data_IF_575678466356
#
_entry.id   IF_575678466356
#
_cell.length_a   1.000
_cell.length_b   1.000
_cell.length_c   1.000
_cell.angle_alpha   90.00
_cell.angle_beta   90.00
_cell.angle_gamma   90.00
#
_symmetry.space_group_name_H-M   'P 1'
#
loop_
_entity.id
_entity.type
_entity.pdbx_description
1 polymer ?
#
# COMPACT_ATOMS: atom_id res chain seq x y z
N UNK A 1 24.92 -14.47 17.17
CA UNK A 1 25.05 -13.10 17.69
C UNK A 1 23.70 -12.69 18.11
N UNK A 2 23.46 -12.24 19.43
CA UNK A 2 21.73 -11.74 19.34
C UNK A 2 21.65 -10.68 18.18
N UNK A 3 19.91 -11.12 17.38
CA UNK A 3 19.99 -10.16 16.44
C UNK A 3 18.47 -8.98 16.65
N UNK A 4 17.97 -8.28 16.34
CA UNK A 4 16.93 -6.93 16.55
C UNK A 4 15.87 -7.33 14.94
N UNK A 5 14.59 -7.63 15.00
CA UNK A 5 14.16 -7.32 14.12
C UNK A 5 13.74 -5.68 13.51
N UNK A 6 14.00 -5.21 12.49
CA UNK A 6 13.20 -4.43 11.75
C UNK A 6 12.38 -4.04 11.31
N UNK A 7 10.99 -3.54 11.12
CA UNK A 7 9.98 -3.56 10.20
C UNK A 7 9.15 -2.28 9.74
N UNK A 8 8.88 -1.55 8.71
CA UNK A 8 8.06 -1.09 8.87
C UNK A 8 6.91 -1.16 7.94
N UNK A 9 5.62 -0.62 7.66
CA UNK A 9 4.62 -0.89 7.26
C UNK A 9 3.84 0.01 5.96
N UNK A 10 3.43 -0.62 4.45
CA UNK A 10 3.00 0.49 3.47
C UNK A 10 1.41 -0.51 3.41
N UNK A 11 0.71 0.52 4.46
CA UNK A 11 -0.60 0.32 4.80
C UNK A 11 -2.07 0.94 3.43
N UNK A 12 -2.56 0.34 2.97
CA UNK A 12 -3.60 0.44 1.86
C UNK A 12 -5.31 0.41 2.65
N UNK A 13 -5.57 1.65 2.34
CA UNK A 13 -7.12 1.30 3.16
C UNK A 13 -8.42 1.83 2.03
N UNK A 14 -9.11 1.36 1.78
CA UNK A 14 -10.35 1.61 0.85
C UNK A 14 -10.94 2.86 1.69
N UNK A 15 -11.17 3.68 1.18
CA UNK A 15 -11.85 4.94 1.41
C UNK A 15 -13.37 4.49 1.33
N UNK A 16 -14.35 4.86 2.80
CA UNK A 16 -16.16 4.15 2.47
C UNK A 16 -16.77 5.52 1.55
N UNK A 17 -16.05 6.03 0.66
CA UNK A 17 -17.03 7.18 -0.43
C UNK A 17 -18.25 6.34 -1.11
N UNK A 18 -18.96 7.08 -1.27
CA UNK A 18 -20.10 6.85 -2.27
C UNK A 18 -19.86 6.59 -3.79
N UNK A 19 -18.96 7.15 -4.04
CA UNK A 19 -18.23 6.90 -5.83
C UNK A 19 -16.62 6.84 -5.40
N UNK A 20 -16.05 6.39 -7.16
CA UNK A 20 -14.59 6.23 -7.16
C UNK A 20 -14.21 7.62 -6.76
N UNK A 21 -12.90 7.45 -6.91
CA UNK A 21 -11.87 8.37 -6.96
C UNK A 21 -12.24 9.45 -8.04
N UNK A 22 -12.36 8.98 -9.27
CA UNK A 22 -12.63 10.11 -10.52
C UNK A 22 -13.95 10.04 -11.21
N UNK A 23 -14.09 9.17 -10.92
CA UNK A 23 -15.71 9.02 -11.56
C UNK A 23 -17.22 9.15 -10.51
N UNK A 24 -18.35 8.80 -11.11
CA UNK A 24 -19.47 8.75 -10.17
C UNK A 24 -20.24 6.78 -10.12
N UNK A 25 -18.96 6.33 -10.99
CA UNK A 25 -19.78 4.96 -10.05
C UNK A 25 -19.32 4.49 -9.00
N UNK A 26 -20.66 3.73 -8.27
CA UNK A 26 -20.70 3.58 -6.61
C UNK A 26 -19.19 2.25 -6.68
N UNK A 27 -18.49 2.85 -5.13
CA UNK A 27 -17.83 1.69 -4.81
C UNK A 27 -18.37 0.35 -3.76
N UNK A 28 -19.47 0.37 -4.45
CA UNK A 28 -19.78 -0.50 -3.27
C UNK A 28 -19.35 -2.34 -3.55
N UNK A 29 -18.68 -2.81 -2.23
CA UNK A 29 -18.06 -4.23 -2.78
C UNK A 29 -19.10 -5.12 -3.22
N UNK A 30 -18.91 -5.78 -4.41
CA UNK A 30 -19.80 -7.20 -4.80
C UNK A 30 -20.48 -6.58 -6.21
N UNK A 31 -20.90 -7.13 -6.92
CA UNK A 31 -21.81 -6.97 -7.46
C UNK A 31 -21.45 -7.59 -8.78
N UNK A 32 -22.41 -8.03 -10.14
CA UNK A 32 -21.77 -8.78 -11.41
C UNK A 32 -20.54 -7.67 -11.93
N UNK A 33 -19.43 -8.81 -12.36
CA UNK A 33 -18.14 -8.63 -12.83
C UNK A 33 -18.39 -7.62 -13.85
N UNK A 34 -17.51 -6.36 -13.95
CA UNK A 34 -17.58 -4.88 -14.55
C UNK A 34 -18.76 -4.16 -14.51
N UNK A 35 -19.99 -4.45 -13.76
CA UNK A 35 -21.19 -3.52 -13.83
C UNK A 35 -20.83 -2.49 -12.80
N UNK A 36 -19.98 -2.07 -12.20
CA UNK A 36 -19.61 -0.55 -11.36
C UNK A 36 -18.74 -0.17 -12.68
N UNK A 37 -18.33 0.12 -13.71
CA UNK A 37 -17.97 1.04 -14.77
C UNK A 37 -18.69 1.82 -16.07
N UNK A 38 -17.41 3.27 -15.94
CA UNK A 38 -17.93 3.81 -17.11
C UNK A 38 -16.91 4.37 -17.39
N UNK A 39 -17.09 4.87 -18.93
CA UNK A 39 -15.84 5.70 -19.29
C UNK A 39 -14.28 5.81 -19.02
N UNK A 40 -14.40 6.13 -18.18
CA UNK A 40 -13.32 6.82 -16.75
C UNK A 40 -12.99 6.11 -16.41
N UNK A 41 -13.70 4.91 -15.71
CA UNK A 41 -12.95 4.25 -14.61
C UNK A 41 -12.41 2.86 -15.51
N UNK A 42 -12.53 2.95 -16.98
CA UNK A 42 -12.03 1.79 -18.08
C UNK A 42 -11.02 2.54 -18.73
N UNK A 43 -10.94 3.68 -18.99
CA UNK A 43 -10.25 4.37 -19.42
C UNK A 43 -10.16 4.58 -21.07
N UNK A 44 -11.34 4.73 -21.41
CA UNK A 44 -11.80 5.26 -22.51
C UNK A 44 -11.01 6.52 -23.06
N UNK A 45 -10.73 6.49 -24.15
CA UNK A 45 -9.74 7.82 -25.29
C UNK A 45 -10.76 9.03 -24.73
N UNK A 46 -10.34 9.84 -24.27
CA UNK A 46 -10.81 11.70 -24.50
C UNK A 46 -11.42 11.34 -22.91
N UNK A 47 -11.55 10.47 -21.93
CA UNK A 47 -12.12 10.76 -20.80
C UNK A 47 -11.22 11.35 -19.87
N UNK A 48 -11.32 12.37 -18.91
CA UNK A 48 -10.45 13.12 -17.71
C UNK A 48 -11.30 12.53 -16.80
N UNK A 49 -10.20 12.52 -15.59
CA UNK A 49 -10.19 12.13 -14.50
C UNK A 49 -10.74 13.44 -13.58
N UNK A 50 -11.99 13.58 -12.53
CA UNK A 50 -12.28 14.58 -11.68
C UNK A 50 -11.80 14.22 -10.77
N UNK A 51 -11.25 14.85 -9.78
CA UNK A 51 -11.13 14.36 -8.08
C UNK A 51 -12.26 14.19 -7.24
N UNK A 52 -12.74 13.65 -6.54
CA UNK A 52 -13.83 13.60 -5.97
C UNK A 52 -13.27 13.83 -3.94
N UNK A 53 -14.14 14.82 -4.06
CA UNK A 53 -14.01 16.29 -3.01
C UNK A 53 -13.79 15.32 -1.14
N UNK A 54 -14.69 14.15 -1.36
CA UNK A 54 -14.81 13.29 0.10
C UNK A 54 -13.66 12.56 0.45
N UNK A 55 -12.71 11.89 -0.68
CA UNK A 55 -11.40 11.43 -0.73
C UNK A 55 -10.72 12.34 0.12
N UNK A 56 -10.47 13.50 -0.57
CA UNK A 56 -9.57 14.43 0.08
C UNK A 56 -10.31 14.81 1.21
N UNK A 57 -10.89 14.57 2.23
CA UNK A 57 -11.47 15.44 3.15
C UNK A 57 -11.53 13.55 3.86
N UNK A 58 -11.66 12.67 3.50
CA UNK A 58 -11.25 11.46 4.12
C UNK A 58 -9.78 11.36 4.48
N UNK A 59 -8.80 11.86 3.83
CA UNK A 59 -7.01 11.39 4.12
C UNK A 59 -7.04 12.91 4.78
N UNK A 60 -7.58 13.64 4.70
CA UNK A 60 -6.99 15.21 5.40
C UNK A 60 -7.36 14.33 7.08
N UNK A 61 -8.87 13.79 7.27
CA UNK A 61 -9.76 13.12 8.38
C UNK A 61 -8.07 11.97 8.66
N UNK A 62 -7.85 11.35 8.10
CA UNK A 62 -6.85 10.20 8.46
C UNK A 62 -5.80 10.97 8.77
N UNK A 63 -5.15 11.87 8.21
CA UNK A 63 -3.69 12.79 8.59
C UNK A 63 -3.95 13.51 10.22
N UNK A 64 -5.09 13.65 10.06
CA UNK A 64 -5.25 14.16 11.49
C UNK A 64 -5.56 13.83 13.03
N UNK A 65 -6.50 12.52 12.43
CA UNK A 65 -5.95 11.41 13.66
C UNK A 65 -5.24 10.33 13.68
N UNK A 66 -3.75 10.92 12.79
CA UNK A 66 -2.27 10.09 13.30
C UNK A 66 -1.21 11.37 13.58
N UNK A 67 -1.61 12.68 13.90
CA UNK A 67 -1.26 13.68 14.15
C UNK A 67 -0.53 13.98 12.82
N UNK A 68 -0.35 13.79 11.55
CA UNK A 68 0.30 14.74 10.71
C UNK A 68 0.24 15.90 9.88
N UNK A 69 1.15 16.73 9.49
CA UNK A 69 0.79 17.77 8.85
C UNK A 69 0.30 17.50 7.73
N UNK A 70 -0.54 18.46 7.07
CA UNK A 70 -1.18 18.79 6.05
C UNK A 70 -0.78 19.63 5.24
N UNK A 71 -0.63 19.12 4.10
CA UNK A 71 0.11 19.45 3.33
C UNK A 71 -0.42 21.33 2.20
N UNK A 72 -0.29 22.53 2.86
CA UNK A 72 -0.90 23.05 1.99
C UNK A 72 -1.12 22.88 -0.06
N UNK A 73 0.38 22.46 -0.26
CA UNK A 73 -0.31 22.21 -2.30
C UNK A 73 0.23 20.72 -2.17
N UNK A 74 -0.78 20.35 -2.61
CA UNK A 74 -0.23 18.51 -2.90
C UNK A 74 -0.57 18.65 -4.69
N UNK A 75 -0.34 17.22 -5.09
CA UNK A 75 -0.02 16.94 -6.61
C UNK A 75 -0.60 15.61 -6.89
N UNK A 76 -1.58 15.25 -7.78
CA UNK A 76 -1.53 13.63 -8.32
C UNK A 76 -0.51 13.85 -9.61
N UNK A 77 0.02 12.19 -9.22
CA UNK A 77 0.96 12.53 -10.14
C UNK A 77 0.83 10.63 -10.98
N UNK A 78 1.66 10.59 -12.11
CA UNK A 78 1.28 8.77 -12.90
C UNK A 78 2.28 7.94 -12.72
N UNK A 79 1.72 7.20 -12.23
CA UNK A 79 2.74 5.78 -11.94
C UNK A 79 2.51 4.83 -13.39
N UNK A 80 3.21 5.15 -14.30
CA UNK A 80 3.03 4.53 -15.18
C UNK A 80 3.54 2.84 -15.52
N UNK A 81 2.57 2.28 -15.51
CA UNK A 81 2.78 0.46 -15.91
C UNK A 81 1.43 -0.29 -16.53
N UNK A 82 2.04 -1.11 -17.45
CA UNK A 82 1.00 -2.03 -18.28
C UNK A 82 0.97 -3.17 -17.68
N UNK A 83 -0.23 -3.02 -17.22
CA UNK A 83 -0.95 -4.50 -16.43
C UNK A 83 -2.43 -4.71 -17.24
N UNK A 84 -2.97 -5.92 -16.79
CA UNK A 84 -4.54 -5.92 -17.42
C UNK A 84 -4.88 -5.51 -16.56
N UNK A 85 -4.84 -5.16 -15.08
CA UNK A 85 -5.88 -4.56 -14.20
C UNK A 85 -5.65 -2.99 -14.16
N UNK A 86 -4.91 -2.56 -14.73
CA UNK A 86 -4.77 -1.02 -15.24
C UNK A 86 -5.16 -0.85 -16.57
N UNK A 87 -6.47 -0.53 -16.51
CA UNK A 87 -7.57 0.00 -17.81
C UNK A 87 -6.83 1.08 -18.58
N UNK A 88 -6.16 2.38 -18.10
CA UNK A 88 -5.13 3.28 -18.46
C UNK A 88 -4.23 3.27 -18.67
N UNK A 89 -3.31 1.99 -18.31
CA UNK A 89 -1.71 1.45 -18.17
C UNK A 89 -0.98 2.55 -17.48
N UNK A 90 -1.90 3.03 -16.52
CA UNK A 90 -1.18 3.69 -15.43
C UNK A 90 -1.91 3.98 -14.20
N UNK A 91 -1.38 4.30 -12.73
CA UNK A 91 -2.07 4.54 -11.65
C UNK A 91 -1.97 5.69 -11.43
N UNK A 92 -3.11 6.86 -11.10
CA UNK A 92 -2.99 7.79 -10.16
C UNK A 92 -2.57 7.97 -8.86
N UNK A 93 -1.64 8.14 -8.33
CA UNK A 93 -1.09 8.38 -6.91
C UNK A 93 -0.16 9.53 -6.64
N UNK A 94 0.01 9.95 -5.62
CA UNK A 94 0.70 10.69 -5.25
C UNK A 94 2.31 10.47 -4.72
N UNK A 95 3.24 10.57 -5.81
CA UNK A 95 4.89 10.28 -5.40
C UNK A 95 5.76 11.56 -4.41
N UNK A 96 5.78 12.99 -5.38
CA UNK A 96 6.55 14.04 -5.23
C UNK A 96 5.84 14.75 -4.13
N UNK A 97 4.29 15.13 -4.09
CA UNK A 97 3.87 16.09 -3.20
C UNK A 97 2.83 15.07 -2.64
N UNK A 98 2.92 14.22 -1.59
CA UNK A 98 2.15 14.09 -0.60
C UNK A 98 1.10 14.87 -0.20
N UNK A 99 -0.41 14.05 0.59
CA UNK A 99 -1.30 15.26 1.30
C UNK A 99 -0.81 15.57 2.80
N UNK A 100 -0.54 14.34 3.13
CA UNK A 100 0.01 14.55 4.53
C UNK A 100 1.23 13.87 5.22
N UNK A 101 2.18 14.58 5.88
CA UNK A 101 3.72 14.44 5.96
C UNK A 101 3.54 14.16 7.24
N UNK A 102 4.57 13.31 7.88
CA UNK A 102 4.62 12.54 9.32
C UNK A 102 3.81 12.10 9.80
N UNK A 103 3.85 11.95 11.13
CA UNK A 103 2.72 11.75 11.83
C UNK A 103 3.13 10.41 12.56
N UNK A 104 2.15 9.75 13.61
CA UNK A 104 2.67 8.59 14.14
C UNK A 104 1.53 8.12 14.76
N UNK A 105 1.83 6.85 15.13
CA UNK A 105 0.84 5.69 15.62
C UNK A 105 1.11 5.74 17.20
N UNK A 106 0.76 6.18 18.58
CA UNK A 106 1.44 5.50 19.72
C UNK A 106 1.16 4.06 20.35
N UNK A 107 1.75 3.48 20.34
CA UNK A 107 1.82 2.46 21.16
C UNK A 107 1.38 2.06 22.44
N UNK A 108 0.68 1.39 23.29
CA UNK A 108 0.52 0.74 24.91
C UNK A 108 1.73 1.48 25.60
N UNK A 109 3.04 1.08 25.20
CA UNK A 109 4.22 1.22 26.30
C UNK A 109 4.55 2.67 26.08
N UNK A 110 3.95 3.79 25.44
CA UNK A 110 4.03 4.77 24.80
C UNK A 110 5.24 5.31 23.70
N UNK A 111 5.75 4.17 23.19
CA UNK A 111 6.57 4.19 21.67
C UNK A 111 5.64 4.78 20.28
N UNK A 112 6.14 5.82 20.16
CA UNK A 112 6.02 6.34 18.40
C UNK A 112 6.26 5.77 17.03
N UNK A 113 5.41 5.11 16.78
CA UNK A 113 5.72 4.51 15.39
C UNK A 113 5.35 5.62 14.21
N UNK A 114 6.31 6.18 13.75
CA UNK A 114 6.53 7.17 13.30
C UNK A 114 5.87 6.91 11.83
N UNK A 115 5.48 7.59 10.78
CA UNK A 115 4.63 7.74 10.04
C UNK A 115 5.67 8.47 8.65
N UNK A 116 6.23 8.16 7.95
CA UNK A 116 6.79 8.82 6.77
C UNK A 116 6.22 9.47 5.73
N UNK A 117 4.80 9.13 5.78
CA UNK A 117 3.80 10.09 4.87
C UNK A 117 2.21 9.21 4.65
N UNK A 118 1.15 9.64 4.49
CA UNK A 118 0.20 9.33 4.00
C UNK A 118 -0.12 10.45 2.21
N UNK A 119 -0.81 9.21 1.15
CA UNK A 119 -1.62 10.02 0.35
C UNK A 119 -2.59 9.13 -0.67
N UNK A 120 -2.96 9.63 -1.68
CA UNK A 120 -4.48 9.41 -2.02
C UNK A 120 -3.86 8.58 -3.31
N UNK A 121 -4.46 7.55 -3.57
CA UNK A 121 -4.16 6.57 -4.59
C UNK A 121 -5.67 6.03 -5.27
N UNK A 122 -5.74 5.31 -6.71
CA UNK A 122 -6.97 4.21 -7.18
C UNK A 122 -6.72 3.14 -6.64
N UNK A 123 -7.69 2.31 -6.66
CA UNK A 123 -7.23 0.85 -6.46
C UNK A 123 -7.16 0.24 -7.98
N UNK A 124 -6.79 -0.70 -8.71
CA UNK A 124 -6.82 -1.41 -10.02
C UNK A 124 -8.14 -2.65 -9.70
N UNK A 125 -8.22 -2.88 -10.92
CA UNK A 125 -9.12 -4.15 -10.95
C UNK A 125 -8.56 -5.22 -10.76
N UNK A 126 -9.48 -6.20 -10.93
CA UNK A 126 -9.22 -7.66 -9.80
C UNK A 126 -9.19 -8.67 -11.08
N UNK A 127 -7.60 -9.42 -11.12
CA UNK A 127 -7.53 -10.52 -11.72
C UNK A 127 -8.28 -11.83 -11.08
N UNK A 128 -9.00 -12.43 -12.22
CA UNK A 128 -9.81 -13.84 -11.60
C UNK A 128 -9.11 -14.57 -12.56
N UNK A 129 -7.94 -15.90 -12.01
CA UNK A 129 -7.93 -16.63 -12.49
C UNK A 129 -8.69 -18.44 -12.96
N UNK A 130 -9.04 -18.64 -14.17
CA UNK A 130 -10.12 -20.15 -14.13
C UNK A 130 -9.59 -20.29 -15.26
N UNK A 131 -9.70 -21.91 -14.91
CA UNK A 131 -9.50 -22.85 -16.50
C UNK A 131 -8.29 -21.96 -17.61
N UNK A 132 -7.37 -21.45 -16.73
CA UNK A 132 -5.97 -20.98 -17.64
C UNK A 132 -6.06 -19.52 -18.36
N UNK A 133 -7.11 -19.32 -18.22
CA UNK A 133 -7.39 -17.92 -18.76
C UNK A 133 -7.52 -17.10 -17.50
N UNK A 134 -6.91 -15.56 -18.18
CA UNK A 134 -7.58 -14.40 -16.73
C UNK A 134 -8.53 -13.54 -17.46
N UNK A 135 -9.38 -13.63 -16.05
CA UNK A 135 -10.27 -12.05 -16.53
C UNK A 135 -10.08 -11.18 -15.45
N UNK A 136 -10.22 -9.95 -15.67
CA UNK A 136 -10.48 -8.62 -15.35
C UNK A 136 -11.72 -8.02 -14.97
N UNK A 137 -12.08 -8.09 -13.88
CA UNK A 137 -12.91 -7.42 -12.96
C UNK A 137 -13.00 -5.90 -12.32
N UNK A 138 -13.04 -4.85 -13.49
CA UNK A 138 -12.66 -3.14 -13.13
C UNK A 138 -13.44 -2.84 -12.20
N UNK A 139 -14.68 -3.71 -11.78
CA UNK A 139 -15.45 -3.08 -10.01
C UNK A 139 -14.38 -2.10 -9.06
N UNK A 140 -13.38 -2.54 -8.95
CA UNK A 140 -12.77 -2.45 -7.93
C UNK A 140 -11.79 -0.95 -8.45
N UNK A 141 -11.38 -1.23 -9.83
CA UNK A 141 -10.94 -0.11 -10.29
C UNK A 141 -11.13 1.18 -10.42
N UNK A 142 -10.62 2.27 -9.75
CA UNK A 142 -10.84 3.71 -9.34
C UNK A 142 -11.44 3.72 -8.10
N UNK A 143 -11.41 2.56 -7.23
CA UNK A 143 -11.86 2.84 -5.77
C UNK A 143 -10.87 3.44 -5.08
N UNK A 144 -11.24 4.96 -4.31
CA UNK A 144 -10.16 5.35 -3.85
C UNK A 144 -9.28 4.66 -2.70
N UNK A 145 -8.15 4.92 -2.33
CA UNK A 145 -7.57 4.31 -1.58
C UNK A 145 -6.55 5.66 -0.72
N UNK A 146 -6.06 5.35 0.38
CA UNK A 146 -4.87 5.86 1.02
C UNK A 146 -4.40 4.97 1.62
N UNK A 147 -2.44 5.20 1.14
CA UNK A 147 -1.71 4.52 1.39
C UNK A 147 -1.07 5.27 2.72
N UNK A 148 -0.59 4.52 3.55
CA UNK A 148 0.22 5.29 5.05
C UNK A 148 1.36 4.00 4.64
N UNK A 149 2.37 4.53 4.47
CA UNK A 149 3.23 4.51 4.54
C UNK A 149 4.38 5.19 6.30
N UNK A 150 4.76 3.68 6.84
CA UNK A 150 5.39 3.94 8.28
C UNK A 150 6.79 4.23 8.18
N UNK A 151 7.43 4.66 9.10
CA UNK A 151 9.37 4.46 9.07
C UNK A 151 9.32 3.37 9.55
N UNK A 152 10.54 2.58 9.39
CA UNK A 152 11.28 1.38 9.97
C UNK A 152 11.34 1.41 11.44
N UNK A 153 10.91 1.35 12.36
CA UNK A 153 10.45 1.36 13.59
C UNK A 153 9.71 0.49 14.46
N UNK A 154 9.44 -0.01 14.14
CA UNK A 154 8.76 -1.39 14.76
C UNK A 154 9.60 -2.59 14.85
N UNK A 155 10.05 -2.78 15.76
CA UNK A 155 11.46 -3.92 16.73
C UNK A 155 10.75 -5.09 17.23
N UNK A 156 9.56 -5.85 17.24
CA UNK A 156 9.06 -6.94 17.73
C UNK A 156 7.47 -7.18 16.79
N UNK A 157 7.19 -8.48 17.01
CA UNK A 157 5.56 -9.05 16.56
C UNK A 157 4.63 -8.41 17.02
N UNK A 158 4.76 -8.45 18.67
CA UNK A 158 3.72 -7.33 18.90
C UNK A 158 3.67 -6.59 18.76
N UNK A 159 4.74 -5.16 18.45
CA UNK A 159 4.61 -3.88 18.38
C UNK A 159 3.74 -4.20 16.67
N UNK A 160 4.27 -4.74 15.96
CA UNK A 160 3.37 -4.83 14.98
C UNK A 160 2.03 -5.00 14.63
N UNK A 161 1.43 -6.22 15.80
CA UNK A 161 0.16 -6.47 16.01
C UNK A 161 -0.64 -5.39 16.49
N UNK A 162 -0.21 -4.43 17.62
CA UNK A 162 -1.03 -3.43 18.31
C UNK A 162 -0.42 -2.81 17.30
N UNK A 163 0.18 -2.13 16.58
CA UNK A 163 0.34 -0.59 14.96
C UNK A 163 -0.83 -1.21 14.25
N UNK A 164 -1.07 -2.29 13.91
CA UNK A 164 -1.81 -2.54 13.07
C UNK A 164 -3.07 -2.40 12.81
N UNK A 165 -3.44 -3.01 14.60
CA UNK A 165 -4.74 -2.84 15.25
C UNK A 165 -5.20 -1.83 15.90
N UNK A 166 -4.59 -0.72 16.21
CA UNK A 166 -4.65 0.60 16.56
C UNK A 166 -4.84 1.28 14.91
N UNK A 167 -3.88 1.38 14.29
CA UNK A 167 -4.43 2.16 12.79
C UNK A 167 -5.40 1.42 12.53
N UNK A 168 -6.24 -0.01 12.37
CA UNK A 168 -7.60 -0.32 11.93
C UNK A 168 -8.87 0.92 12.72
N UNK A 169 -8.70 0.57 13.71
CA UNK A 169 -9.32 1.00 15.24
C UNK A 169 -9.60 2.48 15.03
N UNK A 170 -8.84 3.45 14.77
CA UNK A 170 -8.50 4.45 14.32
C UNK A 170 -9.25 5.10 12.90
N UNK A 171 -8.83 4.13 12.07
CA UNK A 171 -9.64 4.45 10.66
C UNK A 171 -11.26 4.03 10.76
N UNK A 172 -11.63 3.20 11.45
CA UNK A 172 -13.53 3.01 11.81
C UNK A 172 -13.77 3.92 12.84
N UNK A 173 -12.83 4.44 13.52
CA UNK A 173 -13.40 5.29 14.64
C UNK A 173 -13.98 6.52 13.97
N UNK A 174 -12.75 7.36 12.90
CA UNK A 174 -13.06 8.41 12.34
C UNK A 174 -13.99 8.30 10.97
N UNK A 175 -14.49 6.66 10.64
CA UNK A 175 -15.38 6.33 10.03
C UNK A 175 -15.30 6.84 8.20
N UNK A 176 -13.83 6.34 8.25
CA UNK A 176 -13.79 6.54 6.58
C UNK A 176 -13.50 5.35 5.69
N UNK A 177 -13.63 4.51 6.88
CA UNK A 177 -13.00 3.11 6.19
C UNK A 177 -13.88 1.87 7.40
N UNK A 178 -13.88 0.70 6.95
CA UNK A 178 -14.47 -0.40 7.59
C UNK A 178 -13.60 -1.16 7.77
N UNK A 179 -12.25 -1.07 7.52
CA UNK A 179 -10.76 -1.51 7.67
C UNK A 179 -10.98 -3.19 7.24
N UNK A 180 -11.66 -3.89 6.50
CA UNK A 180 -11.61 -5.23 6.61
C UNK A 180 -10.75 -5.80 5.76
N UNK A 181 -9.84 -6.64 6.36
CA UNK A 181 -8.68 -7.17 5.48
C UNK A 181 -9.26 -8.61 4.95
N UNK A 182 -10.25 -9.49 5.36
CA UNK A 182 -10.75 -10.71 4.59
C UNK A 182 -11.20 -10.03 3.17
N UNK A 183 -11.75 -8.28 3.24
CA UNK A 183 -12.33 -8.13 2.22
C UNK A 183 -11.10 -7.36 0.79
N UNK A 184 -10.55 -7.17 1.45
CA UNK A 184 -9.50 -6.28 0.81
C UNK A 184 -9.26 -4.83 1.23
N UNK A 185 -10.38 -4.15 1.76
CA UNK A 185 -10.82 -3.02 2.42
C UNK A 185 -9.76 -2.47 2.97
N UNK A 186 -8.50 -3.61 3.92
CA UNK A 186 -7.18 -2.72 4.16
C UNK A 186 -6.48 -3.88 3.78
N UNK A 187 -5.00 -3.88 3.54
CA UNK A 187 -3.89 -4.27 2.74
C UNK A 187 -2.76 -4.13 3.92
N UNK A 188 -1.92 -4.90 4.43
CA UNK A 188 -1.06 -4.34 4.40
C UNK A 188 -0.04 -4.88 3.59
N UNK A 189 1.26 -4.43 3.54
CA UNK A 189 2.57 -5.27 3.09
C UNK A 189 3.70 -4.51 4.22
N UNK A 190 4.66 -5.84 4.79
CA UNK A 190 5.37 -5.32 5.45
C UNK A 190 6.90 -5.55 4.97
N UNK A 191 7.58 -4.43 5.14
CA UNK A 191 8.84 -4.13 4.90
C UNK A 191 10.00 -4.75 6.07
N UNK A 192 10.98 -5.52 6.16
CA UNK A 192 11.61 -6.55 7.39
C UNK A 192 12.75 -7.01 7.19
N UNK A 193 13.56 -6.11 7.96
CA UNK A 193 15.13 -6.86 7.57
C UNK A 193 15.27 -7.18 9.33
N UNK A 194 16.71 -7.82 9.47
CA UNK A 194 17.34 -8.03 10.88
C UNK A 194 18.76 -7.30 10.47
N UNK A 195 19.17 -6.94 11.83
CA UNK A 195 20.37 -6.05 11.86
C UNK A 195 21.23 -7.00 13.65
N UNK A 196 22.26 -6.93 14.02
CA UNK A 196 22.74 -7.14 15.03
C UNK A 196 22.17 -6.20 16.15
N UNK A 197 21.51 -6.70 17.20
CA UNK A 197 21.54 -6.02 18.72
C UNK A 197 22.13 -4.73 18.58
N UNK A 198 21.78 -3.56 18.94
CA UNK A 198 22.43 -2.24 19.21
C UNK A 198 23.25 -1.74 17.78
N UNK A 199 23.32 -1.96 17.10
CA UNK A 199 23.96 -1.55 15.35
C UNK A 199 22.83 -0.64 14.74
N UNK A 200 23.17 0.46 14.27
CA UNK A 200 22.82 1.58 13.39
C UNK A 200 22.22 1.68 11.97
N UNK A 201 23.81 0.15 11.35
CA UNK A 201 22.87 -0.31 10.50
C UNK A 201 22.10 -1.22 10.38
N UNK A 202 20.92 -0.36 9.36
CA UNK A 202 19.94 -1.39 8.63
C UNK A 202 20.35 -2.78 8.01
N UNK A 203 19.92 -4.00 8.41
CA UNK A 203 19.94 -4.75 6.89
C UNK A 203 19.75 -5.15 5.80
N UNK A 204 19.72 -5.80 5.09
CA UNK A 204 18.74 -5.85 3.65
C UNK A 204 17.49 -6.15 3.78
N UNK A 205 16.41 -5.09 3.60
CA UNK A 205 15.07 -5.86 3.40
C UNK A 205 14.53 -6.70 2.49
N UNK A 206 13.24 -7.38 3.35
CA UNK A 206 12.35 -8.02 2.55
C UNK A 206 10.79 -7.17 1.77
N UNK A 207 10.19 -7.57 1.35
CA UNK A 207 9.06 -6.71 1.75
C UNK A 207 7.79 -8.55 1.35
N UNK A 208 6.81 -8.84 2.06
CA UNK A 208 5.98 -9.59 2.43
C UNK A 208 4.85 -9.12 2.24
N UNK A 209 3.84 -9.74 1.23
CA UNK A 209 2.55 -9.35 0.45
C UNK A 209 1.55 -10.90 0.76
N UNK A 210 0.60 -10.34 0.69
CA UNK A 210 -0.26 -11.05 0.92
C UNK A 210 -1.12 -12.23 2.12
N UNK A 211 -0.86 -10.92 3.01
CA UNK A 211 -1.43 -11.28 4.31
C UNK A 211 -2.73 -10.42 4.89
N UNK A 212 -3.92 -11.53 4.56
CA UNK A 212 -5.30 -10.76 5.08
C UNK A 212 -6.07 -11.39 6.40
N UNK A 213 -5.13 -11.45 7.48
CA UNK A 213 -5.14 -11.21 9.05
C UNK A 213 -4.28 -10.46 9.35
N UNK A 214 -4.39 -10.26 10.92
CA UNK A 214 -3.09 -9.29 11.25
C UNK A 214 -2.27 -11.04 12.36
N UNK A 215 -3.35 -11.88 11.93
CA UNK A 215 -2.25 -13.07 12.64
C UNK A 215 -1.43 -13.78 11.43
N UNK A 216 -1.40 -13.23 10.32
CA UNK A 216 -0.86 -13.96 9.34
C UNK A 216 0.12 -12.80 9.16
N UNK A 217 -0.05 -11.39 9.36
CA UNK A 217 1.19 -10.15 9.31
C UNK A 217 2.21 -11.20 10.10
N UNK A 218 1.76 -11.53 11.47
CA UNK A 218 2.64 -11.67 12.84
C UNK A 218 3.68 -13.16 12.35
N UNK A 219 2.47 -13.92 11.83
CA UNK A 219 3.24 -15.49 11.19
C UNK A 219 3.82 -15.34 10.11
N UNK A 220 3.89 -15.17 9.47
CA UNK A 220 5.19 -14.24 8.48
C UNK A 220 5.80 -13.17 8.75
N UNK A 221 6.29 -12.50 9.54
CA UNK A 221 7.12 -11.65 9.69
C UNK A 221 8.17 -12.50 10.67
N UNK A 222 7.41 -13.34 11.73
CA UNK A 222 8.23 -14.29 12.14
C UNK A 222 9.12 -15.45 11.54
N UNK A 223 8.32 -16.11 10.69
CA UNK A 223 8.81 -17.26 9.64
C UNK A 223 10.32 -15.88 9.19
N UNK A 224 10.16 -15.05 8.41
CA UNK A 224 10.72 -14.56 7.65
C UNK A 224 11.90 -13.41 8.90
N UNK A 225 11.68 -13.35 10.04
CA UNK A 225 12.84 -13.27 10.89
C UNK A 225 14.17 -14.28 11.12
N UNK A 226 13.11 -15.56 11.33
CA UNK A 226 13.88 -17.06 12.06
C UNK A 226 14.48 -16.85 10.22
N UNK A 227 14.52 -17.22 9.23
CA UNK A 227 14.64 -17.19 7.77
C UNK A 227 16.13 -15.81 7.88
N UNK A 228 15.95 -14.84 8.09
CA UNK A 228 16.96 -14.14 7.78
C UNK A 228 18.13 -14.08 8.69
N UNK A 229 17.85 -14.93 10.12
CA UNK A 229 18.91 -14.85 10.63
C UNK A 229 19.67 -16.15 10.62
N UNK A 230 18.94 -17.14 10.16
CA UNK A 230 19.53 -18.41 9.97
C UNK A 230 20.28 -18.73 8.58
N UNK A 231 20.32 -17.67 7.90
CA UNK A 231 20.82 -17.30 6.85
C UNK A 231 22.05 -16.90 6.93
N UNK A 232 22.00 -15.40 7.85
CA UNK A 232 23.37 -14.92 7.87
C UNK A 232 24.10 -15.88 9.09
N UNK A 233 23.40 -16.47 10.08
CA UNK A 233 24.40 -17.08 10.55
C UNK A 233 24.93 -18.12 9.91
N UNK A 234 24.05 -18.97 8.73
CA UNK A 234 25.07 -19.83 8.13
C UNK A 234 26.24 -19.26 6.80
N UNK A 235 26.46 -18.21 7.17
CA UNK A 235 27.35 -17.09 6.57
C UNK A 235 26.83 -16.69 5.08
N UNK A 236 25.54 -16.96 4.75
CA UNK A 236 24.83 -16.06 3.46
C UNK A 236 24.42 -14.60 3.60
N UNK A 237 24.16 -14.30 2.50
CA UNK A 237 23.21 -12.96 2.64
C UNK A 237 21.90 -13.17 2.18
N UNK A 238 21.25 -11.73 2.75
CA UNK A 238 19.98 -11.67 2.97
C UNK A 238 19.27 -11.07 0.87
N UNK A 239 18.67 -11.38 -0.18
CA UNK A 239 18.99 -10.90 -0.88
C UNK A 239 17.48 -9.55 -0.87
N UNK A 240 17.47 -8.26 -1.31
CA UNK A 240 16.54 -7.44 -1.45
C UNK A 240 15.51 -8.39 -2.44
N UNK A 241 13.97 -8.72 -1.96
CA UNK A 241 13.02 -9.15 -3.17
C UNK A 241 11.81 -9.22 -2.41
N UNK A 242 10.49 -9.30 -3.50
CA UNK A 242 9.07 -9.18 -2.27
C UNK A 242 8.87 -10.49 -2.66
N UNK A 243 8.08 -11.10 -0.99
CA UNK A 243 7.92 -12.32 -0.93
C UNK A 243 6.36 -12.07 -0.64
N UNK A 244 6.13 -13.64 -1.12
CA UNK A 244 4.24 -13.99 -1.17
C UNK A 244 4.17 -15.19 0.47
N UNK A 245 3.16 -14.30 1.63
CA UNK A 245 3.06 -15.34 2.15
C UNK A 245 2.15 -16.17 1.42
N UNK A 246 2.07 -17.98 2.19
CA UNK A 246 1.03 -18.55 1.67
C UNK A 246 0.73 -19.33 3.51
N UNK A 247 -0.54 -18.93 3.69
CA UNK A 247 -1.62 -19.74 4.78
C UNK A 247 -1.29 -20.50 5.23
N UNK A 248 -1.24 -21.65 3.94
CA UNK A 248 -1.73 -22.79 4.27
C UNK A 248 -0.19 -23.49 4.86
N UNK A 249 0.96 -22.78 4.48
CA UNK A 249 2.35 -23.64 5.00
C UNK A 249 2.68 -22.72 5.92
N UNK A 250 2.24 -21.41 6.25
CA UNK A 250 2.83 -20.30 6.80
C UNK A 250 4.41 -20.32 6.60
N UNK A 251 5.05 -20.02 5.22
CA UNK A 251 6.03 -19.95 4.80
C UNK A 251 5.81 -18.85 4.10
N UNK A 252 6.86 -17.96 3.48
CA UNK A 252 7.18 -16.82 2.13
C UNK A 252 7.62 -17.94 1.31
N UNK A 253 7.53 -17.24 0.22
CA UNK A 253 8.41 -17.45 -1.19
C UNK A 253 8.58 -16.48 -2.08
N UNK A 254 9.68 -16.65 -2.75
CA UNK A 254 10.27 -15.40 -3.62
C UNK A 254 9.21 -15.33 -5.00
N UNK A 255 8.36 -13.90 -5.12
CA UNK A 255 7.84 -13.68 -6.03
C UNK A 255 8.31 -12.92 -7.44
N UNK A 256 9.54 -12.29 -6.87
CA UNK A 256 10.36 -11.22 -7.81
C UNK A 256 11.78 -11.07 -7.50
N UNK A 257 12.61 -10.83 -8.27
CA UNK A 257 13.63 -10.10 -7.32
C UNK A 257 13.45 -8.44 -7.89
N UNK A 258 14.02 -7.62 -7.46
CA UNK A 258 14.16 -6.67 -7.48
C UNK A 258 15.04 -6.23 -8.55
N UNK A 259 15.99 -6.91 -8.81
CA UNK A 259 16.83 -6.70 -10.66
C UNK A 259 15.94 -6.26 -11.18
N UNK A 260 14.68 -7.01 -11.65
CA UNK A 260 13.77 -6.74 -12.84
C UNK A 260 13.19 -5.62 -12.42
N UNK A 261 13.11 -5.14 -11.75
CA UNK A 261 12.36 -3.21 -11.10
C UNK A 261 13.23 -2.23 -11.68
N UNK A 262 14.35 -2.63 -12.21
CA UNK A 262 15.53 -1.65 -13.30
C UNK A 262 14.47 -0.59 -13.87
N UNK A 263 13.67 -1.69 -14.92
CA UNK A 263 13.14 -1.09 -15.87
C UNK A 263 11.27 -0.12 -15.17
N UNK A 264 11.28 -0.57 -14.69
CA UNK A 264 9.69 -0.07 -13.40
C UNK A 264 10.17 1.17 -12.79
N UNK A 265 11.51 1.45 -12.28
CA UNK A 265 11.84 2.97 -12.11
C UNK A 265 12.23 3.87 -13.36
N UNK A 266 12.56 3.20 -14.26
CA UNK A 266 13.39 3.79 -15.35
C UNK A 266 11.79 4.52 -16.14
N UNK A 267 10.84 4.18 -15.80
CA UNK A 267 9.42 4.82 -16.17
C UNK A 267 8.70 5.95 -16.37
N UNK A 268 9.41 5.83 -14.82
CA UNK A 268 8.92 7.16 -13.54
C UNK A 268 9.58 8.46 -14.24
N UNK A 269 10.87 8.35 -14.75
CA UNK A 269 11.16 9.39 -15.21
C UNK A 269 11.22 10.33 -16.18
N UNK A 270 10.11 9.77 -17.26
CA UNK A 270 9.61 10.37 -18.29
C UNK A 270 8.19 10.82 -18.01
N UNK A 271 8.39 12.03 -17.35
CA UNK A 271 7.43 13.20 -16.94
C UNK A 271 7.51 14.23 -18.13
N UNK A 272 6.62 14.00 -18.97
CA UNK A 272 7.14 15.30 -20.28
C UNK A 272 6.38 16.33 -18.90
N UNK A 273 7.11 18.03 -18.93
CA UNK A 273 6.21 18.60 -18.67
C UNK A 273 4.87 19.20 -19.55
N UNK A 274 4.02 19.11 -18.77
CA UNK A 274 2.85 19.36 -19.66
C UNK A 274 2.91 21.10 -19.32
N UNK A 275 3.27 21.85 -20.79
CA UNK A 275 3.08 22.92 -20.83
C UNK A 275 1.75 22.90 -21.45
N UNK A 276 1.22 23.90 -20.10
CA UNK A 276 -0.43 24.69 -20.35
C UNK A 276 -0.24 25.36 -21.50
N UNK A 277 -0.46 25.69 -22.87
CA UNK A 277 -0.59 26.70 -23.57
C UNK A 277 -1.93 27.13 -23.20
N UNK A 278 -1.63 28.30 -22.84
CA UNK A 278 -2.75 29.58 -22.64
C UNK A 278 -3.51 29.38 -24.36
N UNK A 279 -4.26 29.24 -24.06
CA UNK A 279 -5.63 29.85 -25.43
C UNK A 279 -6.14 30.50 -25.11
N UNK A 280 -5.58 31.57 -25.62
CA UNK A 280 -6.46 33.18 -26.06
C UNK A 280 -7.87 32.47 -26.11
#
# INVERSE_FOLDING_TARGET
MSYELVAGFETHIELATKTKIFCGCTTKFGGAPNSHCCPVCIGLPGTLPKLNREVVRYAIRAGLAVHGEIAEISKMDRKNYCYPDLSKAYQISQLYAPLIIGGYVELSNGRKIRLHHIHIEEDAGKLIHQHGDTYVDYNRGGVPLIEIVSEPDIRSIDEAREYVEKLQQVMRYIGISDCKMQEGSMRCDVNISVRPKGSEKLGTRTEIKNMNSINNIAKAMEYEFERQVDLIENGGSVVQETLRYDDATNTTSSMRSKEDAHDYLSLIHISEPTRHSLIS
#
